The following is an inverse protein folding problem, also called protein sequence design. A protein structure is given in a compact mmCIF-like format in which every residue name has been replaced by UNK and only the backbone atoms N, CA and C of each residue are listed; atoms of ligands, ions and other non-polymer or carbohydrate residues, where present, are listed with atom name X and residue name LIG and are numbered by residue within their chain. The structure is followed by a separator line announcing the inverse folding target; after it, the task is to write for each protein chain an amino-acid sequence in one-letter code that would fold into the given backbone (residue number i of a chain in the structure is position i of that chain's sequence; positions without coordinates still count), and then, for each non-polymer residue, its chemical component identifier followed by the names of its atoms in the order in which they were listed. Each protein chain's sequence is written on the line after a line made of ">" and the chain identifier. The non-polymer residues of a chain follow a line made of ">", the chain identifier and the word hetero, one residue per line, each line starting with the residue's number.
data_IF_563601409209
#
_entry.id   IF_563601409209
#
_cell.length_a   1.000
_cell.length_b   1.000
_cell.length_c   1.000
_cell.angle_alpha   90.00
_cell.angle_beta   90.00
_cell.angle_gamma   90.00
#
_symmetry.space_group_name_H-M   'P 1'
#
loop_
_entity.id
_entity.type
_entity.pdbx_description
1 polymer ?
#
# COMPACT_ATOMS: atom_id res chain seq x y z
N UNK A 1 -3.66 83.51 14.52
CA UNK A 1 -2.72 82.44 14.99
C UNK A 1 -2.82 80.76 14.00
N UNK A 2 -1.60 80.99 13.41
CA UNK A 2 -1.49 80.27 12.46
C UNK A 2 -1.42 78.63 12.72
N UNK A 3 -2.13 77.36 12.53
CA UNK A 3 -1.45 75.86 12.79
C UNK A 3 -2.60 75.53 11.88
N UNK A 4 -2.28 75.07 10.12
CA UNK A 4 -1.00 73.74 9.15
C UNK A 4 -2.29 72.63 9.39
N UNK A 5 -2.77 72.62 8.08
CA UNK A 5 -3.16 71.40 7.27
C UNK A 5 -1.68 70.38 6.83
N UNK A 6 -1.96 69.49 6.84
CA UNK A 6 -1.27 68.48 6.29
C UNK A 6 -1.90 67.12 6.28
N UNK A 7 -2.39 66.87 4.77
CA UNK A 7 -2.98 65.30 4.18
C UNK A 7 -1.71 64.87 4.67
N UNK A 8 -1.68 63.39 4.69
CA UNK A 8 -1.12 62.40 3.57
C UNK A 8 -1.42 61.61 4.40
N UNK A 9 -2.19 59.92 3.08
CA UNK A 9 -2.54 59.23 2.97
C UNK A 9 -1.70 58.17 2.83
N UNK A 10 -2.28 56.59 2.81
CA UNK A 10 -1.79 55.75 2.16
C UNK A 10 -0.41 54.82 3.00
N UNK A 11 -0.90 53.36 3.53
CA UNK A 11 -0.21 51.91 3.18
C UNK A 11 0.54 51.65 4.42
N UNK A 12 -0.44 50.41 4.58
CA UNK A 12 -0.08 49.09 5.31
C UNK A 12 0.72 48.97 5.74
N UNK A 13 1.29 48.10 6.61
CA UNK A 13 1.06 47.43 7.26
C UNK A 13 1.24 46.23 8.78
N UNK A 14 -0.25 45.92 8.62
CA UNK A 14 -0.49 44.73 10.27
C UNK A 14 0.70 43.73 9.94
N UNK A 15 1.42 43.77 11.02
CA UNK A 15 2.17 42.94 11.22
C UNK A 15 2.03 41.80 11.77
N UNK A 16 1.36 41.21 11.42
CA UNK A 16 0.65 39.79 12.19
C UNK A 16 1.68 38.93 12.84
N UNK A 17 2.13 39.27 13.79
CA UNK A 17 3.05 37.65 14.29
C UNK A 17 1.74 36.72 14.60
N UNK A 18 1.65 36.23 13.46
CA UNK A 18 1.05 34.98 13.99
C UNK A 18 2.80 33.62 14.13
N UNK A 19 2.58 33.37 15.10
CA UNK A 19 3.67 32.14 15.32
C UNK A 19 3.55 31.07 14.75
N UNK A 20 4.48 30.79 13.95
CA UNK A 20 5.30 29.84 13.07
C UNK A 20 5.31 28.72 14.12
N UNK A 21 4.33 27.71 14.57
CA UNK A 21 4.37 26.40 15.17
C UNK A 21 4.94 25.63 13.79
N UNK A 22 6.66 25.30 13.85
CA UNK A 22 6.50 24.26 13.00
C UNK A 22 5.92 22.60 13.59
N UNK A 23 5.39 22.14 12.84
CA UNK A 23 5.51 21.02 12.81
C UNK A 23 5.80 20.33 12.78
N UNK A 24 6.89 19.89 13.97
CA UNK A 24 7.96 18.38 14.15
C UNK A 24 7.83 17.53 13.27
N UNK A 25 9.46 17.39 12.85
CA UNK A 25 9.35 15.88 12.55
C UNK A 25 8.94 15.05 12.80
N UNK A 26 8.16 14.20 11.97
CA UNK A 26 7.63 12.50 12.44
C UNK A 26 8.13 12.13 10.94
N UNK A 27 9.33 12.31 11.18
CA UNK A 27 10.20 10.43 10.40
C UNK A 27 9.73 9.75 11.38
N UNK A 28 8.48 8.93 11.00
CA UNK A 28 7.97 7.94 12.44
C UNK A 28 6.67 7.67 12.25
N UNK A 29 6.25 6.68 11.31
CA UNK A 29 6.53 5.25 11.23
C UNK A 29 5.87 4.72 9.89
N UNK A 30 6.92 4.85 8.36
CA UNK A 30 6.63 3.35 7.74
C UNK A 30 7.70 2.26 8.40
N UNK A 31 7.91 2.17 9.57
CA UNK A 31 8.77 1.29 9.72
C UNK A 31 8.21 -0.08 11.10
N UNK A 32 6.53 0.38 11.11
CA UNK A 32 5.76 -0.82 11.60
C UNK A 32 4.80 -1.67 10.43
N UNK A 33 5.36 -1.67 9.28
CA UNK A 33 5.81 -3.15 9.04
C UNK A 33 6.60 -4.41 8.83
N UNK A 34 6.99 -3.82 10.20
CA UNK A 34 8.59 -4.89 10.16
C UNK A 34 7.76 -5.65 11.22
N UNK A 35 7.97 -7.41 10.87
CA UNK A 35 7.31 -8.10 12.00
C UNK A 35 5.64 -9.11 11.45
N UNK A 36 5.76 -10.12 10.68
CA UNK A 36 5.76 -11.09 10.55
C UNK A 36 6.12 -11.67 9.29
N UNK A 37 7.80 -11.98 9.29
CA UNK A 37 8.28 -12.61 8.19
C UNK A 37 8.66 -14.49 9.08
N UNK A 38 7.86 -15.09 9.57
CA UNK A 38 8.27 -16.40 10.71
C UNK A 38 8.38 -17.20 8.80
N UNK A 39 9.67 -17.79 8.57
CA UNK A 39 10.34 -18.73 8.42
C UNK A 39 9.70 -19.19 6.94
N UNK A 40 9.55 -18.18 6.04
CA UNK A 40 9.26 -18.56 4.63
C UNK A 40 10.44 -17.91 4.02
N UNK A 41 11.90 -18.82 3.98
CA UNK A 41 13.04 -17.94 2.91
C UNK A 41 12.15 -18.70 1.56
N UNK A 42 11.41 -18.00 0.75
CA UNK A 42 11.11 -17.59 -0.76
C UNK A 42 12.76 -17.57 -1.61
N UNK A 43 13.73 -18.79 -1.15
CA UNK A 43 15.17 -17.96 -1.86
C UNK A 43 14.98 -19.04 -3.44
N UNK A 44 14.24 -20.46 -3.33
CA UNK A 44 14.11 -21.00 -4.63
C UNK A 44 13.23 -20.36 -5.60
N UNK A 45 12.15 -19.77 -5.48
CA UNK A 45 11.50 -19.32 -6.44
C UNK A 45 10.72 -17.29 -5.98
N UNK A 46 11.44 -16.66 -6.55
CA UNK A 46 11.09 -14.98 -5.80
C UNK A 46 9.50 -14.89 -6.45
N UNK A 47 8.35 -15.18 -5.78
CA UNK A 47 6.92 -14.68 -5.97
C UNK A 47 7.18 -13.12 -5.66
N UNK A 48 6.66 -12.23 -6.97
CA UNK A 48 6.13 -10.91 -6.60
C UNK A 48 5.62 -10.67 -5.52
N UNK A 49 5.66 -8.97 -4.46
CA UNK A 49 5.68 -8.75 -3.74
C UNK A 49 4.02 -9.01 -3.32
N UNK A 50 3.61 -8.08 -4.11
CA UNK A 50 1.92 -7.92 -4.08
C UNK A 50 1.07 -9.26 -3.87
N UNK A 51 1.98 -10.48 -4.37
CA UNK A 51 1.11 -11.41 -4.77
C UNK A 51 1.17 -12.45 -3.14
N UNK A 52 3.02 -11.94 -2.73
CA UNK A 52 3.01 -12.74 -1.09
C UNK A 52 2.36 -11.85 -0.27
N UNK A 53 1.73 -10.65 -0.35
CA UNK A 53 0.76 -9.65 0.38
C UNK A 53 -0.79 -10.31 0.17
N UNK A 54 -1.07 -10.26 -1.02
CA UNK A 54 -2.15 -11.25 -0.92
C UNK A 54 -2.40 -13.09 -0.07
N UNK A 55 -0.99 -13.09 -0.75
CA UNK A 55 -1.38 -14.83 0.19
C UNK A 55 -1.51 -14.88 1.88
N UNK A 56 -0.75 -13.62 1.91
CA UNK A 56 -0.45 -13.04 3.66
C UNK A 56 -2.14 -12.69 4.45
N UNK A 57 -2.39 -11.97 3.70
CA UNK A 57 -3.85 -11.67 3.89
C UNK A 57 -4.79 -12.23 3.71
N UNK A 58 -4.86 -13.47 3.17
CA UNK A 58 -5.59 -14.67 3.15
C UNK A 58 -5.04 -16.11 4.01
N UNK A 59 -4.03 -15.62 4.95
CA UNK A 59 -3.95 -16.56 5.93
C UNK A 59 -3.08 -17.60 5.19
N UNK A 60 -2.74 -17.41 3.94
CA UNK A 60 -1.21 -18.22 3.12
C UNK A 60 -0.24 -18.31 3.28
N UNK A 61 0.56 -17.67 4.26
CA UNK A 61 1.67 -17.09 5.49
C UNK A 61 2.52 -18.38 5.99
N UNK A 62 2.45 -19.70 5.44
CA UNK A 62 3.12 -20.77 5.80
C UNK A 62 2.99 -22.30 5.30
N UNK A 63 3.97 -22.87 4.94
CA UNK A 63 3.90 -23.96 4.31
C UNK A 63 3.00 -24.57 4.26
N UNK A 64 2.30 -25.08 5.34
CA UNK A 64 1.35 -25.89 5.31
C UNK A 64 -0.05 -25.64 5.03
N UNK A 65 -0.12 -24.48 4.87
CA UNK A 65 -1.31 -23.45 4.51
C UNK A 65 -1.17 -23.59 2.73
N UNK A 66 0.19 -23.02 2.19
CA UNK A 66 0.26 -23.65 0.79
C UNK A 66 0.26 -24.79 0.59
N UNK A 67 0.74 -25.81 0.64
CA UNK A 67 0.86 -27.10 0.43
C UNK A 67 -0.46 -27.69 0.01
N UNK A 68 -1.49 -27.41 0.42
CA UNK A 68 -3.59 -27.33 0.11
C UNK A 68 -3.84 -25.80 -0.76
N UNK A 69 -3.17 -25.27 -1.24
CA UNK A 69 -3.07 -24.47 -2.52
C UNK A 69 -3.73 -25.01 -3.76
N UNK A 70 -4.94 -24.78 -4.00
CA UNK A 70 -5.59 -25.41 -5.55
C UNK A 70 -6.47 -23.75 -5.82
N UNK A 71 -6.97 -24.55 -7.28
CA UNK A 71 -7.54 -23.40 -7.96
C UNK A 71 -8.55 -22.59 -7.64
N UNK A 72 -9.38 -22.77 -6.67
CA UNK A 72 -10.21 -22.10 -5.71
C UNK A 72 -9.94 -21.31 -4.61
N UNK A 73 -8.61 -21.46 -3.89
CA UNK A 73 -8.15 -20.96 -3.95
C UNK A 73 -7.42 -19.27 -4.83
N UNK A 74 -6.76 -19.79 -5.78
CA UNK A 74 -6.28 -18.57 -6.41
C UNK A 74 -7.62 -17.72 -7.38
N UNK A 75 -8.86 -18.23 -7.03
CA UNK A 75 -9.96 -17.63 -7.39
C UNK A 75 -10.36 -16.45 -6.35
N UNK A 76 -10.37 -17.55 -5.14
CA UNK A 76 -10.92 -16.70 -4.23
C UNK A 76 -9.49 -15.41 -3.85
N UNK A 77 -8.44 -15.66 -4.10
CA UNK A 77 -7.38 -14.60 -4.23
C UNK A 77 -7.99 -13.56 -5.06
N UNK A 78 -8.85 -13.79 -6.35
CA UNK A 78 -8.52 -12.59 -6.97
C UNK A 78 -9.89 -11.81 -6.34
N UNK A 79 -10.57 -12.78 -6.37
CA UNK A 79 -12.52 -12.29 -5.68
C UNK A 79 -12.08 -11.21 -4.51
N UNK A 80 -11.28 -11.46 -3.31
CA UNK A 80 -10.66 -10.48 -2.32
C UNK A 80 -10.09 -9.64 -2.72
N UNK A 81 -8.92 -9.51 -3.76
CA UNK A 81 -8.47 -8.44 -4.43
C UNK A 81 -9.27 -7.68 -5.11
N UNK A 82 -10.13 -8.30 -5.68
CA UNK A 82 -11.25 -7.08 -6.40
C UNK A 82 -12.37 -7.02 -5.77
N UNK A 83 -12.55 -6.98 -4.03
CA UNK A 83 -14.25 -6.80 -3.44
C UNK A 83 -13.85 -6.37 -2.06
N UNK A 84 -12.58 -6.52 -1.72
CA UNK A 84 -12.34 -6.20 -0.63
C UNK A 84 -11.27 -5.44 -0.14
N UNK A 85 -9.89 -5.74 -0.70
CA UNK A 85 -8.61 -5.26 -0.67
C UNK A 85 -8.76 -3.45 -0.72
N UNK A 86 -9.80 -3.18 -1.67
CA UNK A 86 -10.18 -2.04 -2.04
C UNK A 86 -10.47 -1.15 -0.92
N UNK A 87 -11.35 -1.31 -0.12
CA UNK A 87 -12.13 -1.21 0.65
C UNK A 87 -11.68 -0.91 1.52
N UNK A 88 -10.10 -1.54 1.74
CA UNK A 88 -9.44 -1.61 3.19
C UNK A 88 -8.07 -0.46 2.45
N UNK A 89 -7.79 -0.50 1.67
CA UNK A 89 -6.95 0.89 0.89
C UNK A 89 -7.56 1.93 0.38
N UNK A 90 -7.14 3.06 1.83
CA UNK A 90 -7.70 4.26 1.84
C UNK A 90 -7.03 5.07 0.68
N UNK A 91 -5.57 4.65 0.76
CA UNK A 91 -4.44 5.93 0.50
C UNK A 91 -4.69 5.64 -1.03
N UNK A 92 -4.53 6.42 -2.12
CA UNK A 92 -4.69 6.36 -4.02
C UNK A 92 -3.08 5.89 -3.92
N UNK A 93 -1.88 6.49 -3.50
CA UNK A 93 -0.77 5.54 -3.81
C UNK A 93 -0.40 4.57 -3.67
N UNK A 94 -0.76 4.24 -2.56
CA UNK A 94 -0.83 2.64 -2.10
C UNK A 94 -1.85 1.46 -3.31
N UNK A 95 -2.80 2.20 -3.69
CA UNK A 95 -4.03 1.51 -4.62
C UNK A 95 -3.31 1.37 -5.82
N UNK A 96 -2.30 2.58 -6.35
CA UNK A 96 -1.84 2.85 -7.56
C UNK A 96 -0.66 1.91 -7.85
N UNK A 97 0.34 1.65 -6.69
CA UNK A 97 1.23 0.74 -6.67
C UNK A 97 0.97 -0.61 -6.45
N UNK A 98 -0.58 -1.47 -6.00
CA UNK A 98 -0.57 -2.52 -5.92
C UNK A 98 -1.61 -3.26 -7.24
N UNK A 99 -2.22 -1.96 -7.79
CA UNK A 99 -3.30 -2.72 -8.80
C UNK A 99 -2.65 -2.21 -9.93
N UNK A 100 -1.97 -1.57 -10.16
CA UNK A 100 -0.85 -0.74 -11.16
C UNK A 100 -1.98 -0.59 -12.26
N UNK A 101 -2.23 -1.37 -13.65
CA UNK A 101 -2.79 -0.57 -14.54
C UNK A 101 -4.16 -0.44 -13.95
N UNK A 102 -4.53 -1.81 -13.60
CA UNK A 102 -6.52 -1.87 -12.65
C UNK A 102 -6.72 -1.16 -11.80
N UNK A 103 -5.37 0.25 -11.45
CA UNK A 103 -5.91 1.04 -10.42
C UNK A 103 -7.55 2.17 -10.65
N UNK A 104 -7.71 2.13 -12.04
CA UNK A 104 -8.67 2.48 -12.23
C UNK A 104 -9.67 2.06 -13.04
N UNK A 105 -9.67 0.56 -12.75
CA UNK A 105 -10.86 -0.26 -12.88
C UNK A 105 -10.38 -2.11 -12.12
N UNK A 106 -10.88 -1.99 -10.79
CA UNK A 106 -10.33 -3.38 -10.19
C UNK A 106 -11.21 -3.84 -10.56
N UNK A 107 -12.32 -4.08 -10.76
CA UNK A 107 -12.49 -5.42 -11.19
C UNK A 107 -12.35 -5.97 -12.15
N UNK A 108 -11.22 -5.66 -13.18
CA UNK A 108 -10.47 -6.20 -14.21
C UNK A 108 -9.34 -6.19 -13.72
N UNK A 109 -8.98 -6.38 -12.43
CA UNK A 109 -7.98 -7.02 -11.92
C UNK A 109 -7.76 -8.88 -12.05
N UNK A 110 -6.24 -9.05 -12.46
CA UNK A 110 -6.20 -10.30 -12.11
C UNK A 110 -4.90 -10.38 -12.20
N UNK A 111 -4.72 -11.93 -11.57
CA UNK A 111 -2.83 -12.59 -11.52
C UNK A 111 -2.52 -12.64 -12.68
N UNK A 112 -1.35 -11.84 -12.85
CA UNK A 112 -1.14 -12.30 -14.41
C UNK A 112 -0.43 -13.94 -14.34
N UNK A 113 -0.89 -14.20 -15.80
CA UNK A 113 -0.53 -15.50 -16.31
C UNK A 113 0.69 -16.10 -15.73
N UNK A 114 1.84 -15.12 -15.60
CA UNK A 114 3.48 -15.31 -15.31
C UNK A 114 3.33 -15.77 -14.30
N UNK A 115 2.43 -15.26 -13.10
CA UNK A 115 2.72 -15.22 -11.86
C UNK A 115 2.00 -16.34 -11.00
N UNK A 116 0.89 -16.55 -11.81
CA UNK A 116 0.10 -17.86 -11.15
C UNK A 116 0.99 -18.97 -11.82
N UNK A 117 1.65 -19.29 -12.77
CA UNK A 117 2.71 -20.41 -13.46
C UNK A 117 3.40 -20.30 -11.60
N UNK A 118 4.24 -19.00 -11.77
CA UNK A 118 4.93 -18.95 -10.53
C UNK A 118 4.59 -19.69 -9.11
N UNK A 119 3.45 -18.86 -9.10
CA UNK A 119 2.69 -19.81 -7.23
C UNK A 119 2.56 -21.43 -7.80
N UNK A 120 2.38 -21.66 -8.47
CA UNK A 120 1.63 -23.06 -8.70
C UNK A 120 2.91 -24.04 -8.48
N UNK A 121 4.22 -22.96 -9.29
CA UNK A 121 5.26 -23.83 -9.26
C UNK A 121 5.69 -23.74 -7.48
N UNK A 122 5.60 -22.87 -7.02
CA UNK A 122 6.12 -22.90 -5.18
C UNK A 122 5.29 -23.89 -4.63
N UNK A 123 4.32 -23.81 -4.96
CA UNK A 123 2.86 -24.70 -4.34
C UNK A 123 3.63 -25.75 -4.19
N UNK A 124 4.03 -26.27 -5.84
CA UNK A 124 4.77 -27.68 -5.12
C UNK A 124 5.67 -28.13 -5.13
N UNK A 125 7.02 -27.39 -4.67
CA UNK A 125 7.68 -27.16 -3.57
C UNK A 125 7.44 -27.18 -2.51
N UNK A 126 6.41 -26.42 -1.76
CA UNK A 126 6.07 -27.03 -0.57
C UNK A 126 5.72 -28.32 -0.08
N UNK A 127 5.05 -28.98 -1.70
CA UNK A 127 4.12 -30.74 -1.35
C UNK A 127 5.73 -31.23 -1.24
N UNK A 128 7.00 -30.94 -1.80
CA UNK A 128 8.16 -32.09 -2.11
C UNK A 128 8.86 -32.00 -0.88
N UNK A 129 8.61 -31.24 0.34
CA UNK A 129 9.55 -31.10 1.59
C UNK A 129 9.18 -31.72 2.70
#
# INVERSE_FOLDING_TARGET
>A
MFGKIMADSAGSNTDNQMDLMQPHNNNGSLDAIEVISRDMEFTVCPIPKYLRQLLIYNGFDNITSLSEFNEQDLLNLEAFAKKVLPKLMKDEVDRKQFYGIYAEDIELFSIASGHKKLLYKFVKQCNEK
#
